data_IF_367651033474
#
_entry.id   IF_367651033474
#
_cell.length_a   1.000
_cell.length_b   1.000
_cell.length_c   1.000
_cell.angle_alpha   90.00
_cell.angle_beta   90.00
_cell.angle_gamma   90.00
#
_symmetry.space_group_name_H-M   'P 1'
#
loop_
_entity.id
_entity.type
_entity.pdbx_description
1 polymer ?
#
# COMPACT_ATOMS: atom_id res chain seq x y z
N UNK A 1 21.87 16.23 -2.12
CA UNK A 1 21.75 15.04 -1.00
C UNK A 1 20.98 14.89 -2.17
N UNK A 2 21.10 12.95 -2.78
CA UNK A 2 19.39 12.82 -4.01
C UNK A 2 18.67 12.24 -3.05
N UNK A 3 17.32 12.91 -3.74
CA UNK A 3 16.49 12.27 -3.53
C UNK A 3 15.86 10.55 -3.32
N UNK A 4 15.61 10.06 -1.90
CA UNK A 4 15.37 8.92 -1.54
C UNK A 4 14.48 8.35 -3.26
N UNK A 5 13.34 8.95 -3.35
CA UNK A 5 12.52 8.66 -4.77
C UNK A 5 13.47 8.32 -5.68
N UNK A 6 14.40 8.80 -6.35
CA UNK A 6 15.71 8.35 -7.41
C UNK A 6 16.59 7.28 -6.77
N UNK A 7 16.49 6.73 -5.74
CA UNK A 7 16.97 5.94 -4.79
C UNK A 7 16.26 4.33 -5.25
N UNK A 8 15.07 4.64 -5.29
CA UNK A 8 14.23 3.49 -5.03
C UNK A 8 13.79 2.55 -6.37
N UNK A 9 14.46 1.25 -6.13
CA UNK A 9 14.46 0.32 -7.44
C UNK A 9 12.72 0.20 -8.45
N UNK A 10 12.53 0.65 -9.45
CA UNK A 10 11.41 0.21 -10.62
C UNK A 10 11.59 -1.06 -10.84
N UNK A 11 9.85 -0.96 -11.51
CA UNK A 11 9.93 -2.30 -12.31
C UNK A 11 8.66 -1.68 -12.62
N UNK A 12 7.63 -2.66 -13.62
CA UNK A 12 6.71 -2.68 -14.12
C UNK A 12 5.85 -3.14 -12.95
N UNK A 13 5.23 -2.12 -12.57
CA UNK A 13 3.83 -2.78 -11.39
C UNK A 13 2.42 -2.40 -11.99
N UNK A 14 1.55 -3.41 -11.26
CA UNK A 14 -0.61 -3.18 -11.89
C UNK A 14 -0.86 -2.32 -11.55
N UNK A 15 -0.60 -1.26 -10.35
CA UNK A 15 -0.71 0.04 -10.05
C UNK A 15 -2.63 -0.17 -9.23
N UNK A 16 -3.52 -1.08 -9.59
CA UNK A 16 -4.61 -1.60 -9.13
C UNK A 16 -4.57 -2.59 -8.45
N UNK A 17 -3.69 -3.45 -7.77
CA UNK A 17 -3.31 -4.33 -6.76
C UNK A 17 -4.18 -4.41 -5.76
N UNK A 18 -5.77 -4.83 -5.63
CA UNK A 18 -6.58 -5.19 -4.61
C UNK A 18 -6.83 -6.91 -4.30
N UNK A 19 -7.68 -7.17 -3.38
CA UNK A 19 -8.42 -8.39 -2.80
C UNK A 19 -9.17 -9.06 -4.20
N UNK A 20 -9.49 -7.70 -5.21
CA UNK A 20 -10.62 -7.98 -5.89
C UNK A 20 -9.90 -8.25 -7.55
N UNK A 21 -8.52 -8.11 -7.40
CA UNK A 21 -7.74 -8.53 -8.91
C UNK A 21 -6.63 -9.57 -8.67
N UNK A 22 -6.80 -9.99 -7.44
CA UNK A 22 -5.85 -11.39 -7.29
C UNK A 22 -6.88 -12.49 -7.36
N UNK A 23 -6.24 -13.62 -8.15
CA UNK A 23 -7.34 -14.68 -8.35
C UNK A 23 -6.64 -15.78 -7.76
N UNK A 24 -7.30 -16.60 -6.85
CA UNK A 24 -7.16 -18.33 -6.09
C UNK A 24 -8.01 -19.04 -6.92
N UNK A 25 -6.88 -20.06 -7.00
CA UNK A 25 -7.11 -21.70 -7.17
C UNK A 25 -7.47 -22.71 -5.81
N UNK A 26 -8.04 -22.18 -4.82
CA UNK A 26 -8.20 -22.82 -3.64
C UNK A 26 -7.56 -21.93 -2.83
N UNK A 27 -6.05 -22.18 -2.48
CA UNK A 27 -5.37 -21.94 -1.23
C UNK A 27 -4.29 -21.09 -2.47
N UNK A 28 -3.89 -21.32 -3.28
CA UNK A 28 -2.81 -20.95 -4.69
C UNK A 28 -3.36 -19.92 -5.38
N UNK A 29 -2.32 -19.20 -5.08
CA UNK A 29 -2.59 -17.94 -5.90
C UNK A 29 -2.34 -18.71 -7.29
N UNK A 30 -3.26 -18.13 -8.54
CA UNK A 30 -3.22 -18.14 -9.56
C UNK A 30 -3.30 -17.39 -10.57
N UNK A 31 -2.76 -16.61 -10.34
CA UNK A 31 -3.17 -15.17 -11.28
C UNK A 31 -3.48 -13.54 -10.69
N UNK A 32 -3.17 -13.16 -11.70
CA UNK A 32 -3.62 -11.49 -11.90
C UNK A 32 -4.63 -11.05 -12.75
N UNK A 33 -5.11 -9.79 -12.74
CA UNK A 33 -5.99 -9.61 -13.68
C UNK A 33 -6.39 -8.18 -13.46
N UNK A 34 -6.95 -7.03 -14.46
CA UNK A 34 -6.85 -6.11 -14.51
C UNK A 34 -5.27 -5.10 -14.54
N UNK A 35 -4.71 -5.35 -15.80
CA UNK A 35 -3.66 -4.71 -15.95
C UNK A 35 -3.73 -3.13 -16.52
N UNK A 36 -4.84 -2.89 -16.91
CA UNK A 36 -4.81 -1.17 -17.49
C UNK A 36 -3.62 0.09 -16.97
N UNK A 37 -3.81 -0.03 -15.33
CA UNK A 37 -3.18 1.55 -14.67
C UNK A 37 -1.80 0.63 -14.65
N UNK A 38 -0.98 -0.01 -15.10
CA UNK A 38 0.29 -0.98 -15.48
C UNK A 38 1.12 0.65 -15.62
N UNK A 39 2.55 0.65 -14.78
CA UNK A 39 3.33 1.85 -15.06
C UNK A 39 4.71 0.85 -14.68
N UNK A 40 6.03 1.22 -15.37
CA UNK A 40 7.47 1.29 -14.67
C UNK A 40 7.72 2.41 -13.64
N UNK A 41 7.51 2.08 -12.55
CA UNK A 41 7.45 3.07 -11.64
C UNK A 41 8.00 2.24 -10.01
N UNK A 42 7.84 2.72 -8.90
CA UNK A 42 8.45 2.09 -7.59
C UNK A 42 8.10 0.99 -7.63
N UNK A 43 8.52 0.07 -7.09
CA UNK A 43 7.90 -1.32 -7.12
C UNK A 43 7.16 -1.63 -5.92
N UNK A 44 7.62 -0.85 -4.57
CA UNK A 44 6.97 -1.34 -3.50
C UNK A 44 5.36 -0.32 -3.55
N UNK A 45 5.09 0.57 -4.72
CA UNK A 45 3.82 0.77 -4.82
C UNK A 45 2.55 0.04 -4.60
N UNK A 46 2.37 -1.16 -5.53
CA UNK A 46 1.94 -2.44 -5.07
C UNK A 46 1.46 -2.65 -3.61
N UNK A 47 2.42 -3.58 -2.76
CA UNK A 47 2.35 -3.84 -1.78
C UNK A 47 1.31 -3.14 -0.98
N UNK A 48 2.16 -1.54 -0.92
CA UNK A 48 1.15 -0.39 -0.18
C UNK A 48 -0.48 -0.30 -0.69
N UNK A 49 -0.06 -0.25 -2.27
CA UNK A 49 -1.83 -0.16 -2.44
C UNK A 49 -2.51 -1.22 -2.45
N UNK A 50 -2.16 -2.47 -2.34
CA UNK A 50 -3.12 -3.84 -1.91
C UNK A 50 -3.19 -3.68 -0.13
N UNK A 51 -2.16 -3.12 0.78
CA UNK A 51 -2.63 -2.70 2.14
C UNK A 51 -3.48 -1.93 2.19
N UNK A 52 -2.99 -0.52 1.51
CA UNK A 52 -4.13 0.68 1.55
C UNK A 52 -5.57 0.11 1.28
N UNK A 53 -6.04 -0.93 0.32
CA UNK A 53 -7.36 -1.36 0.07
C UNK A 53 -8.24 -1.98 0.93
N UNK A 54 -7.02 -3.28 1.80
CA UNK A 54 -7.68 -3.74 2.44
C UNK A 54 -8.03 -2.74 3.42
N UNK A 55 -7.19 -2.07 3.93
CA UNK A 55 -7.20 -0.52 5.34
C UNK A 55 -8.34 -0.16 5.01
N UNK A 56 -8.88 0.56 3.89
CA UNK A 56 -9.51 1.15 3.61
C UNK A 56 -11.34 0.10 3.86
N UNK A 57 -10.96 -0.89 2.85
CA UNK A 57 -12.30 -1.89 3.50
C UNK A 57 -12.96 -2.30 4.29
N UNK A 58 -11.67 -2.49 5.64
CA UNK A 58 -11.57 -2.69 7.33
C UNK A 58 -11.74 -1.97 8.61
N UNK A 59 -11.92 -0.20 7.46
CA UNK A 59 -11.89 0.98 8.28
C UNK A 59 -12.75 1.20 9.30
N UNK A 60 -13.75 1.11 9.23
CA UNK A 60 -14.75 1.58 10.46
C UNK A 60 -14.76 0.11 11.75
N UNK A 61 -14.26 -1.26 11.28
CA UNK A 61 -14.47 -2.17 12.32
C UNK A 61 -12.79 -2.38 12.72
N UNK A 62 -13.16 -2.46 13.83
CA UNK A 62 -11.78 -1.91 14.91
C UNK A 62 -11.06 -2.90 14.62
N UNK A 63 -11.55 -4.28 14.91
CA UNK A 63 -10.81 -5.79 14.98
C UNK A 63 -9.52 -6.05 13.57
N UNK A 64 -10.32 -5.32 12.35
CA UNK A 64 -9.87 -5.34 11.54
C UNK A 64 -8.39 -4.35 10.79
N UNK A 65 -9.03 -2.64 11.80
CA UNK A 65 -7.56 -1.84 11.64
C UNK A 65 -6.69 -1.98 12.81
N UNK A 66 -7.11 -2.91 13.83
CA UNK A 66 -6.19 -3.78 14.55
C UNK A 66 -5.40 -4.69 14.15
N UNK A 67 -5.80 -5.60 13.46
CA UNK A 67 -5.16 -6.87 12.67
C UNK A 67 -4.09 -6.29 11.28
N UNK A 68 -4.66 -4.89 10.63
CA UNK A 68 -4.06 -4.48 9.19
C UNK A 68 -2.31 -4.31 9.46
N UNK A 69 -2.02 -3.71 10.52
CA UNK A 69 -0.45 -3.81 10.32
C UNK A 69 0.12 -5.67 10.94
N UNK A 70 -0.34 -6.02 11.10
CA UNK A 70 0.05 -7.26 11.02
C UNK A 70 -0.10 -7.87 9.62
N UNK A 71 -1.02 -7.50 8.90
CA UNK A 71 -1.19 -8.67 7.19
C UNK A 71 -0.12 -7.63 6.55
N UNK A 72 0.18 -6.31 6.74
CA UNK A 72 0.78 -5.51 5.74
C UNK A 72 2.39 -5.57 6.15
N UNK A 73 3.00 -6.13 7.45
CA UNK A 73 4.08 -6.84 7.32
C UNK A 73 4.63 -8.18 6.87
N UNK A 74 2.85 -9.16 7.22
CA UNK A 74 3.07 -10.45 6.50
C UNK A 74 2.65 -10.29 5.11
N UNK A 75 2.32 -9.23 4.09
CA UNK A 75 2.55 -8.85 2.79
C UNK A 75 4.08 -8.62 2.25
N UNK A 76 4.62 -7.87 3.26
CA UNK A 76 5.86 -7.49 2.40
C UNK A 76 7.11 -8.41 2.74
N UNK A 77 6.81 -9.30 3.84
CA UNK A 77 7.67 -10.72 4.00
C UNK A 77 7.16 -11.51 2.79
N UNK A 78 5.74 -11.89 2.22
CA UNK A 78 5.68 -12.48 1.42
C UNK A 78 6.35 -12.24 0.14
N UNK A 79 6.13 -10.50 -0.48
CA UNK A 79 6.39 -9.70 -1.25
C UNK A 79 8.24 -10.01 -1.61
N UNK A 80 9.22 -9.93 -0.29
CA UNK A 80 10.33 -9.52 -0.51
C UNK A 80 10.75 -11.06 -0.93
N UNK A 81 10.06 -12.08 -0.52
CA UNK A 81 10.66 -13.44 -0.47
C UNK A 81 11.61 -13.58 -1.75
N UNK A 82 11.34 -13.36 -2.86
CA UNK A 82 11.50 -13.90 -4.52
C UNK A 82 12.62 -12.25 -4.38
N UNK A 83 12.06 -11.25 -4.29
CA UNK A 83 13.02 -9.92 -4.57
C UNK A 83 13.13 -9.45 -2.98
N UNK A 84 14.25 -9.17 -2.01
CA UNK A 84 14.48 -8.26 -0.92
C UNK A 84 14.10 -7.19 -1.25
N UNK A 85 13.39 -6.78 -0.15
CA UNK A 85 13.35 -5.12 0.12
C UNK A 85 14.24 -4.12 0.48
N UNK A 86 14.93 -3.37 0.28
CA UNK A 86 16.14 -2.20 0.26
C UNK A 86 15.81 -1.57 1.97
N UNK A 87 16.83 -1.39 1.95
CA UNK A 87 16.62 -0.26 3.32
C UNK A 87 15.92 0.88 3.19
N UNK A 88 16.15 1.66 1.90
CA UNK A 88 15.47 2.66 1.37
C UNK A 88 14.17 2.41 1.29
N UNK A 89 13.71 1.04 0.71
CA UNK A 89 12.10 0.58 0.54
C UNK A 89 11.59 0.81 1.40
N UNK A 90 12.00 0.21 2.44
CA UNK A 90 11.46 0.02 3.91
C UNK A 90 11.65 1.22 4.54
N UNK A 91 12.42 2.29 4.59
CA UNK A 91 12.25 3.51 5.08
C UNK A 91 11.42 4.80 4.50
N UNK A 92 10.47 4.22 3.06
CA UNK A 92 10.02 5.17 2.35
C UNK A 92 8.66 4.41 2.43
N UNK A 93 7.84 3.35 2.94
CA UNK A 93 7.03 2.60 2.83
C UNK A 93 5.63 3.58 3.51
N UNK A 94 5.63 4.17 4.16
CA UNK A 94 5.13 5.34 4.97
C UNK A 94 4.57 6.34 4.29
N UNK A 95 5.61 6.71 3.13
CA UNK A 95 5.53 7.94 2.59
C UNK A 95 4.35 7.61 1.25
N UNK A 96 5.16 6.15 0.79
CA UNK A 96 4.13 5.70 -0.13
C UNK A 96 2.58 5.32 -0.20
N UNK A 97 2.47 5.26 1.35
CA UNK A 97 1.11 5.16 1.83
C UNK A 97 0.25 5.85 1.52
N UNK A 98 0.94 7.40 2.36
CA UNK A 98 0.87 8.91 2.06
C UNK A 98 0.35 8.92 0.71
N UNK A 99 0.78 8.79 -0.20
CA UNK A 99 0.79 9.05 -1.39
C UNK A 99 -0.03 8.39 -2.52
N UNK A 100 -0.58 6.82 -1.32
CA UNK A 100 -1.80 6.65 -2.08
C UNK A 100 -2.79 7.57 -1.60
N UNK A 101 -3.25 7.57 -0.19
CA UNK A 101 -4.20 8.58 -0.06
C UNK A 101 -4.46 9.63 -0.86
N UNK A 102 -3.42 10.42 -0.41
CA UNK A 102 -3.40 11.69 -1.65
C UNK A 102 -3.67 11.33 -2.72
N UNK A 103 -3.04 10.30 -4.09
CA UNK A 103 -3.61 10.39 -4.86
C UNK A 103 -5.22 10.03 -5.37
N UNK A 104 -6.03 9.22 -4.62
CA UNK A 104 -7.09 9.04 -4.33
C UNK A 104 -7.93 10.31 -3.47
N UNK A 105 -7.57 11.24 -2.81
CA UNK A 105 -7.94 12.49 -2.71
C UNK A 105 -8.12 13.09 -3.33
N UNK A 106 -7.11 13.45 -3.90
CA UNK A 106 -6.93 13.93 -5.46
C UNK A 106 -8.53 14.19 -6.22
N UNK A 107 -7.94 12.73 -6.96
CA UNK A 107 -8.85 11.77 -8.02
C UNK A 107 -10.40 12.08 -7.65
N UNK A 108 -10.58 11.86 -6.53
CA UNK A 108 -11.89 11.77 -5.76
C UNK A 108 -12.47 13.38 -5.78
N UNK A 109 -11.96 14.43 -5.17
CA UNK A 109 -11.85 15.78 -5.48
C UNK A 109 -12.72 16.17 -7.34
N UNK A 110 -11.03 15.88 -7.65
CA UNK A 110 -11.42 16.66 -9.57
C UNK A 110 -12.63 15.15 -9.89
N UNK A 111 -13.28 14.13 -9.28
CA UNK A 111 -14.67 14.14 -10.15
C UNK A 111 -15.69 14.17 -8.99
N UNK A 112 -15.55 15.42 -8.28
CA UNK A 112 -16.60 15.61 -7.33
C UNK A 112 -17.59 14.40 -6.34
N UNK A 113 -16.39 13.63 -5.90
CA UNK A 113 -16.34 12.04 -4.96
C UNK A 113 -16.28 12.56 -3.49
N UNK A 114 -16.74 14.24 -2.90
CA UNK A 114 -16.21 14.40 -2.07
C UNK A 114 -16.05 13.39 -0.65
N UNK A 115 -17.28 12.54 -0.44
CA UNK A 115 -17.47 11.13 0.27
C UNK A 115 -16.41 10.55 0.29
N UNK A 116 -15.86 10.25 -0.88
CA UNK A 116 -14.92 10.00 -0.71
C UNK A 116 -13.07 10.16 -0.74
N UNK A 117 -13.18 11.09 -1.16
CA UNK A 117 -12.21 12.51 -0.73
C UNK A 117 -12.07 12.18 0.83
N UNK A 118 -13.70 12.39 1.77
CA UNK A 118 -13.17 12.79 3.55
C UNK A 118 -12.94 11.41 3.93
N UNK A 119 -13.56 10.42 3.01
CA UNK A 119 -13.28 8.99 3.99
C UNK A 119 -11.65 8.79 3.78
N UNK A 120 -11.18 9.09 2.50
CA UNK A 120 -9.88 9.12 2.09
C UNK A 120 -8.81 9.63 3.38
N UNK A 121 -9.21 11.03 3.23
CA UNK A 121 -8.74 11.73 3.94
C UNK A 121 -8.88 11.21 5.92
N UNK A 122 -10.04 10.75 6.09
CA UNK A 122 -9.85 10.40 7.48
C UNK A 122 -8.65 9.06 7.72
N UNK A 123 -8.24 8.25 6.93
CA UNK A 123 -7.63 6.55 6.42
C UNK A 123 -6.16 7.41 6.69
N UNK A 124 -5.70 8.65 5.66
CA UNK A 124 -4.52 9.17 5.70
C UNK A 124 -4.64 9.77 7.29
N UNK A 125 -5.53 10.36 7.73
CA UNK A 125 -4.91 10.53 9.49
C UNK A 125 -5.13 9.69 10.37
N UNK A 126 -5.34 8.64 10.16
CA UNK A 126 -5.19 7.71 10.69
C UNK A 126 -3.50 6.86 10.50
N UNK A 127 -3.09 6.94 9.33
CA UNK A 127 -1.75 6.57 8.87
C UNK A 127 -1.00 7.28 9.49
N UNK A 128 -1.14 8.67 9.66
CA UNK A 128 0.01 9.41 9.92
C UNK A 128 -0.48 9.63 12.05
N UNK A 129 -1.09 9.20 12.37
CA UNK A 129 -1.33 9.31 13.74
C UNK A 129 -1.03 7.76 14.44
N UNK A 130 -0.51 7.06 13.74
CA UNK A 130 -0.16 5.90 13.86
C UNK A 130 1.27 5.44 13.55
N UNK A 131 2.36 6.58 12.78
CA UNK A 131 3.42 6.58 12.02
C UNK A 131 4.24 5.76 13.36
N UNK A 132 4.32 6.23 13.63
CA UNK A 132 5.67 5.76 15.10
C UNK A 132 5.11 3.86 15.15
N UNK A 133 4.44 3.91 15.86
CA UNK A 133 3.38 2.17 15.51
C UNK A 133 3.99 1.70 14.01
N UNK A 134 3.77 1.86 13.00
CA UNK A 134 4.23 1.22 11.54
C UNK A 134 5.64 1.47 11.68
N UNK A 135 6.47 2.77 11.68
CA UNK A 135 7.60 2.56 11.42
C UNK A 135 8.81 1.56 12.27
N UNK A 136 8.27 1.40 13.84
CA UNK A 136 8.62 0.60 14.84
C UNK A 136 8.81 -0.94 14.00
N UNK A 137 7.29 -1.09 13.77
CA UNK A 137 6.98 -2.52 12.94
C UNK A 137 7.79 -3.09 11.84
N UNK A 138 8.11 -2.22 11.25
CA UNK A 138 8.63 -2.30 10.18
C UNK A 138 10.53 -2.27 10.16
N UNK A 139 10.71 -1.59 11.07
CA UNK A 139 12.40 -2.44 11.52
C UNK A 139 12.52 -3.81 12.02
N UNK A 140 11.55 -4.18 12.03
CA UNK A 140 11.44 -5.81 12.22
C UNK A 140 12.19 -6.76 11.16
N UNK A 141 11.99 -5.83 9.61
CA UNK A 141 12.05 -6.50 8.41
C UNK A 141 13.36 -5.77 7.59
N UNK A 142 14.12 -5.24 8.21
CA UNK A 142 15.61 -4.87 8.42
C UNK A 142 16.58 -6.24 8.23
#
# INVERSE_FOLDING_TARGET
MIPIYKTLPKQIIHRDIHPGNILFQGKKLSGFIDFELSLKTVRIFDPCYCATSILIAGFEDREKREVWLELFIELLQGYGMKNKLTKEELGSLIYILYSIELIFIGFSCDNDMIDAARYNQKVLKWLYGNKGLIKNALKNLE
#
